data_IF_705059183254
#
_entry.id   IF_705059183254
#
_cell.length_a   1.000
_cell.length_b   1.000
_cell.length_c   1.000
_cell.angle_alpha   90.00
_cell.angle_beta   90.00
_cell.angle_gamma   90.00
#
_symmetry.space_group_name_H-M   'P 1'
#
loop_
_entity.id
_entity.type
_entity.pdbx_description
1 polymer ?
#
# COMPACT_ATOMS: atom_id res chain seq x y z
N UNK A 1 9.51 40.57 0.31
CA UNK A 1 10.09 39.41 1.03
C UNK A 1 9.50 38.31 0.79
N UNK A 2 10.43 37.54 0.11
CA UNK A 2 9.57 35.99 0.03
C UNK A 2 10.05 35.16 0.77
N UNK A 3 8.33 34.51 1.30
CA UNK A 3 8.20 33.74 2.28
C UNK A 3 8.41 31.87 1.22
N UNK A 4 9.79 31.75 1.14
CA UNK A 4 9.77 29.89 0.81
C UNK A 4 9.01 29.30 1.61
N UNK A 5 7.63 28.77 1.59
CA UNK A 5 7.02 27.99 2.24
C UNK A 5 7.88 26.65 1.88
N UNK A 6 8.21 25.88 2.45
CA UNK A 6 9.24 24.62 2.98
C UNK A 6 7.52 23.69 3.25
N UNK A 7 7.13 23.39 2.61
CA UNK A 7 5.97 22.22 2.73
C UNK A 7 6.37 21.53 3.20
N UNK A 8 6.89 20.83 4.46
CA UNK A 8 7.22 19.74 5.19
C UNK A 8 6.23 19.04 4.95
N UNK A 9 5.96 17.92 4.97
CA UNK A 9 4.61 16.66 4.71
C UNK A 9 4.17 16.58 5.44
N UNK A 10 2.99 17.37 5.60
CA UNK A 10 2.26 16.96 6.79
C UNK A 10 1.94 15.47 7.21
N UNK A 11 1.71 15.19 8.44
CA UNK A 11 1.14 13.95 8.62
C UNK A 11 0.51 13.33 7.58
N UNK A 12 -0.86 14.22 7.58
CA UNK A 12 -2.25 14.37 6.79
C UNK A 12 -2.04 13.71 4.95
N UNK A 13 -0.67 14.19 4.54
CA UNK A 13 0.04 13.84 3.45
C UNK A 13 0.43 13.12 3.36
N UNK A 14 1.20 12.24 4.45
CA UNK A 14 1.82 10.66 4.50
C UNK A 14 0.72 9.75 4.04
N UNK A 15 -0.16 10.29 5.66
CA UNK A 15 -1.76 9.43 5.20
C UNK A 15 -2.22 9.25 4.34
N UNK A 16 -3.09 10.49 3.12
CA UNK A 16 -3.15 9.95 2.19
C UNK A 16 -2.63 9.56 1.00
N UNK A 17 -1.38 9.76 1.16
CA UNK A 17 -0.17 9.30 -0.28
C UNK A 17 -0.24 7.64 -0.16
N UNK A 18 -0.19 7.22 1.49
CA UNK A 18 -0.22 5.69 2.09
C UNK A 18 -1.98 4.91 1.43
N UNK A 19 -2.73 5.81 1.52
CA UNK A 19 -4.39 5.42 1.33
C UNK A 19 -4.25 5.58 -0.36
N UNK A 20 -3.89 5.97 -0.95
CA UNK A 20 -3.91 6.23 -2.77
C UNK A 20 -3.18 5.16 -2.78
N UNK A 21 -2.01 4.88 -2.46
CA UNK A 21 -0.91 3.85 -2.74
C UNK A 21 -1.99 2.72 -2.74
N UNK A 22 -2.47 1.93 -1.54
CA UNK A 22 -3.06 0.55 -1.27
C UNK A 22 -4.13 0.54 -2.18
N UNK A 23 -4.93 1.57 -2.24
CA UNK A 23 -6.30 1.26 -3.37
C UNK A 23 -5.83 1.11 -4.51
N UNK A 24 -4.89 1.94 -4.90
CA UNK A 24 -4.37 1.84 -6.54
C UNK A 24 -3.54 0.24 -6.87
N UNK A 25 -3.21 0.21 -5.97
CA UNK A 25 -2.11 -1.25 -5.84
C UNK A 25 -3.66 -2.70 -6.19
N UNK A 26 -4.88 -2.65 -5.11
CA UNK A 26 -5.80 -3.49 -5.58
C UNK A 26 -6.33 -3.11 -6.38
N UNK A 27 -6.43 -1.77 -6.98
CA UNK A 27 -7.31 -1.74 -8.31
C UNK A 27 -6.41 -1.97 -9.76
N UNK A 28 -5.02 -2.36 -9.32
CA UNK A 28 -4.16 -2.62 -10.56
C UNK A 28 -4.00 -3.97 -10.38
N UNK A 29 -4.16 -4.47 -9.23
CA UNK A 29 -4.00 -5.93 -8.83
C UNK A 29 -4.54 -7.03 -9.74
N UNK A 30 -6.25 -6.95 -10.76
CA UNK A 30 -6.44 -8.06 -11.47
C UNK A 30 -5.98 -7.84 -12.74
N UNK A 31 -5.23 -7.09 -13.04
CA UNK A 31 -4.11 -6.59 -14.02
C UNK A 31 -3.03 -7.83 -14.34
N UNK A 32 -2.62 -7.82 -12.89
CA UNK A 32 -1.19 -9.20 -13.50
C UNK A 32 0.42 -8.09 -13.37
N UNK A 33 0.03 -7.13 -14.30
CA UNK A 33 1.09 -6.42 -14.53
C UNK A 33 1.90 -6.01 -14.19
N UNK A 34 3.16 -6.54 -13.72
CA UNK A 34 3.94 -6.16 -13.19
C UNK A 34 5.35 -4.87 -13.40
N UNK A 35 4.72 -4.50 -14.36
CA UNK A 35 5.38 -3.24 -14.91
C UNK A 35 4.69 -1.52 -14.06
N UNK A 36 3.31 -1.94 -13.72
CA UNK A 36 2.84 -1.58 -13.00
C UNK A 36 2.87 -1.40 -11.11
N UNK A 37 2.31 -2.93 -11.07
CA UNK A 37 2.71 -3.29 -9.63
C UNK A 37 3.58 -3.31 -8.91
N UNK A 38 5.12 -3.61 -9.66
CA UNK A 38 5.84 -3.85 -9.30
C UNK A 38 7.03 -2.42 -8.31
N UNK A 39 6.46 -1.57 -9.12
CA UNK A 39 6.94 -0.01 -8.59
C UNK A 39 6.04 0.45 -7.21
N UNK A 40 4.96 -0.43 -7.24
CA UNK A 40 4.35 -0.37 -5.97
C UNK A 40 4.56 -0.91 -4.83
N UNK A 41 5.67 -1.98 -4.85
CA UNK A 41 5.96 -2.90 -3.72
C UNK A 41 7.38 -2.70 -3.46
N UNK A 42 7.60 -3.23 -2.12
CA UNK A 42 8.51 -3.49 -1.31
C UNK A 42 9.62 -4.79 -2.18
N UNK A 43 10.53 -4.50 -2.83
CA UNK A 43 11.04 -6.17 -3.08
C UNK A 43 11.80 -6.97 -1.82
N UNK A 44 11.84 -6.47 -0.67
CA UNK A 44 11.83 -7.67 0.44
C UNK A 44 11.37 -8.79 0.62
N UNK A 45 11.77 -10.20 0.51
CA UNK A 45 11.01 -11.18 0.47
C UNK A 45 11.45 -12.26 -0.39
N UNK A 46 12.73 -12.21 -1.20
CA UNK A 46 12.94 -12.88 -2.18
C UNK A 46 12.30 -13.66 -3.09
N UNK A 47 10.94 -13.43 -3.28
CA UNK A 47 10.05 -13.09 -4.25
C UNK A 47 9.78 -12.18 -5.12
N UNK A 48 9.67 -13.06 -6.46
CA UNK A 48 9.46 -11.75 -7.72
C UNK A 48 8.46 -11.27 -7.58
N UNK A 49 7.77 -9.90 -7.99
CA UNK A 49 6.51 -9.36 -7.95
C UNK A 49 5.64 -10.40 -9.03
N UNK A 50 6.17 -11.19 -9.67
CA UNK A 50 5.31 -11.91 -10.52
C UNK A 50 4.92 -13.29 -9.81
N UNK A 51 5.57 -13.56 -8.81
CA UNK A 51 5.26 -15.09 -7.84
C UNK A 51 3.88 -14.31 -6.89
N UNK A 52 4.48 -12.82 -6.23
CA UNK A 52 3.39 -12.63 -5.12
C UNK A 52 2.19 -11.79 -5.92
N UNK A 53 2.25 -11.36 -6.68
CA UNK A 53 0.81 -10.72 -7.47
C UNK A 53 -0.20 -12.06 -8.12
N UNK A 54 0.83 -13.34 -8.61
CA UNK A 54 -0.06 -14.33 -8.94
C UNK A 54 -1.23 -15.14 -7.77
N UNK A 55 -0.24 -15.14 -6.62
CA UNK A 55 -0.53 -15.77 -5.62
C UNK A 55 -2.03 -14.75 -4.73
N UNK A 56 -1.82 -13.58 -4.93
CA UNK A 56 -3.11 -12.46 -4.56
C UNK A 56 -4.40 -12.66 -5.46
N UNK A 57 -3.79 -13.08 -6.66
CA UNK A 57 -4.62 -12.90 -7.58
C UNK A 57 -5.47 -14.50 -7.89
N UNK A 58 -4.61 -15.60 -7.54
CA UNK A 58 -5.17 -17.01 -7.54
C UNK A 58 -6.01 -17.55 -6.22
N UNK A 59 -5.68 -16.10 -5.09
CA UNK A 59 -6.32 -16.04 -3.78
C UNK A 59 -7.50 -15.00 -3.52
N UNK A 60 -8.02 -14.61 -4.74
CA UNK A 60 -8.68 -13.46 -5.24
C UNK A 60 -8.61 -12.25 -4.11
N UNK A 61 -7.47 -11.80 -3.61
CA UNK A 61 -7.16 -11.18 -2.79
C UNK A 61 -7.61 -9.81 -3.52
N UNK A 62 -8.90 -8.75 -2.77
CA UNK A 62 -9.58 -7.33 -3.25
C UNK A 62 -9.29 -6.80 -1.85
N UNK A 63 -9.46 -5.02 -2.52
CA UNK A 63 -10.03 -4.09 -1.15
C UNK A 63 -11.03 -4.09 -1.27
N UNK A 64 -11.90 -4.60 0.08
CA UNK A 64 -12.83 -3.78 0.63
C UNK A 64 -13.32 -2.47 0.63
N UNK A 65 -12.81 -2.13 1.95
CA UNK A 65 -12.54 -1.04 2.34
C UNK A 65 -11.18 -0.88 2.69
N UNK A 66 -10.88 0.57 3.01
CA UNK A 66 -9.98 1.07 3.79
C UNK A 66 -10.75 1.77 5.64
N UNK A 67 -10.11 1.44 6.16
CA UNK A 67 -10.71 1.34 7.75
C UNK A 67 -9.63 2.66 8.08
N UNK A 68 -8.55 2.31 8.49
CA UNK A 68 -8.22 3.63 8.98
C UNK A 68 -6.81 3.62 8.48
N UNK A 69 -5.93 4.80 9.07
CA UNK A 69 -4.54 5.09 8.36
C UNK A 69 -4.12 5.52 9.05
N UNK A 70 -2.68 5.63 9.28
CA UNK A 70 -1.96 6.42 10.55
C UNK A 70 -0.11 5.61 10.21
N UNK A 71 0.24 7.26 10.42
CA UNK A 71 1.79 7.00 10.45
C UNK A 71 1.84 5.94 11.98
N UNK A 72 3.35 4.86 11.21
CA UNK A 72 4.10 4.17 12.25
C UNK A 72 4.80 5.12 13.11
N UNK A 73 4.26 4.50 14.42
CA UNK A 73 4.94 5.89 15.88
C UNK A 73 6.69 5.16 15.84
N UNK A 74 6.96 4.03 15.64
CA UNK A 74 8.22 3.57 15.67
C UNK A 74 8.83 4.24 14.34
N UNK A 75 8.89 4.24 13.05
CA UNK A 75 9.03 4.97 11.77
C UNK A 75 8.49 5.66 10.96
N UNK A 76 8.51 6.96 10.91
CA UNK A 76 8.49 8.42 10.73
C UNK A 76 7.56 8.20 8.72
N UNK A 77 8.38 7.34 8.10
CA UNK A 77 8.43 6.79 6.97
C UNK A 77 7.75 6.13 6.49
N UNK A 78 7.07 5.32 7.68
CA UNK A 78 6.19 3.88 7.07
C UNK A 78 4.55 4.56 7.73
N UNK A 79 3.97 3.88 6.88
CA UNK A 79 2.10 4.49 7.34
C UNK A 79 1.53 2.87 7.53
N UNK A 80 0.95 2.92 8.32
CA UNK A 80 0.33 1.80 8.75
C UNK A 80 -1.43 1.79 8.06
N UNK A 81 -1.40 1.19 7.24
CA UNK A 81 -2.99 0.82 6.78
C UNK A 81 -4.31 -0.25 7.05
N UNK A 82 -4.75 0.12 7.85
CA UNK A 82 -5.49 -1.08 8.21
C UNK A 82 -7.17 -1.20 7.52
N UNK A 83 -7.04 -2.49 6.57
CA UNK A 83 -8.17 -2.64 5.73
C UNK A 83 -9.03 -3.79 5.62
N UNK A 84 -10.15 -3.99 4.93
CA UNK A 84 -11.18 -4.65 5.02
C UNK A 84 -10.51 -5.29 3.80
N UNK A 85 -10.30 -6.64 3.14
CA UNK A 85 -10.07 -7.35 2.24
C UNK A 85 -11.11 -8.51 1.50
N UNK A 86 -11.41 -9.10 0.80
CA UNK A 86 -11.83 -10.26 0.26
C UNK A 86 -10.51 -11.26 0.11
N UNK A 87 -11.03 -12.05 0.87
CA UNK A 87 -9.85 -13.40 -0.15
C UNK A 87 -10.83 -14.87 -0.55
N UNK A 88 -10.40 -15.54 -1.27
CA UNK A 88 -11.23 -16.85 -1.73
C UNK A 88 -12.67 -16.43 -2.01
N UNK A 89 -12.86 -15.49 -2.57
CA UNK A 89 -14.38 -15.02 -2.75
C UNK A 89 -15.05 -14.54 -1.32
N UNK A 90 -14.75 -14.45 -0.59
CA UNK A 90 -14.95 -14.40 1.24
C UNK A 90 -14.36 -13.10 1.57
N UNK A 91 -15.21 -11.75 2.09
CA UNK A 91 -14.88 -10.94 2.58
C UNK A 91 -14.12 -11.12 3.90
N UNK A 92 -13.07 -11.09 4.62
CA UNK A 92 -12.56 -11.32 5.73
C UNK A 92 -12.97 -10.78 7.31
N UNK A 93 -13.84 -11.73 7.72
CA UNK A 93 -13.90 -10.82 9.28
C UNK A 93 -13.20 -9.76 9.80
N UNK A 94 -11.80 -10.54 10.29
CA UNK A 94 -10.38 -9.29 10.26
C UNK A 94 -10.13 -8.77 9.80
N UNK A 95 -9.56 -7.18 10.35
CA UNK A 95 -9.37 -6.48 8.79
C UNK A 95 -8.10 -6.89 9.05
N UNK A 96 -6.83 -6.43 8.32
CA UNK A 96 -5.20 -6.71 7.66
C UNK A 96 -4.98 -5.27 8.04
N UNK A 97 -3.57 -5.67 8.61
CA UNK A 97 -2.59 -4.66 8.34
C UNK A 97 -1.56 -4.16 7.52
N UNK A 98 -1.90 -3.24 6.42
CA UNK A 98 -0.66 -3.26 5.80
C UNK A 98 0.30 -2.26 5.72
N UNK A 99 1.26 -2.79 5.56
CA UNK A 99 2.47 -1.25 5.49
C UNK A 99 2.99 -0.82 4.71
N UNK A 100 2.87 0.44 4.64
CA UNK A 100 3.57 1.38 3.41
C UNK A 100 4.35 1.78 3.65
N UNK A 101 5.51 1.91 3.26
CA UNK A 101 6.82 2.43 3.30
C UNK A 101 7.33 3.66 2.52
N UNK A 102 7.89 4.77 2.48
CA UNK A 102 8.17 6.18 1.97
C UNK A 102 9.49 5.22 1.71
N UNK A 103 9.83 5.16 -0.13
CA UNK A 103 11.25 5.06 -0.72
C UNK A 103 11.84 6.58 -1.66
N UNK A 104 13.10 6.86 -2.20
CA UNK A 104 12.77 7.52 -2.98
C UNK A 104 12.17 7.86 -3.95
N UNK A 105 11.88 6.43 -4.28
CA UNK A 105 11.13 6.55 -5.65
C UNK A 105 9.72 6.44 -5.52
N UNK A 106 8.93 6.54 -4.78
CA UNK A 106 7.82 6.67 -3.91
C UNK A 106 7.08 6.10 -3.13
N UNK A 107 6.09 5.96 -2.78
CA UNK A 107 5.41 5.05 -1.74
C UNK A 107 4.97 3.98 -2.23
N UNK A 108 5.41 2.57 -1.29
CA UNK A 108 5.89 1.64 -1.59
C UNK A 108 5.10 0.52 -0.46
N UNK A 109 4.03 -0.35 -1.07
CA UNK A 109 3.91 -1.12 -0.05
C UNK A 109 3.98 -2.69 0.08
N UNK A 110 4.31 -2.70 1.37
CA UNK A 110 5.18 -4.79 2.05
C UNK A 110 3.91 -5.33 2.27
N UNK A 111 3.80 -6.35 1.38
CA UNK A 111 3.00 -7.55 1.30
C UNK A 111 3.57 -8.28 2.65
#
# INVERSE_FOLDING_TARGET
MGALVGCAPSTASKTEAARETVRRFFTELPSGDCAVLGPMLTGEGGSSCQETVADLIAHGFSLVEVLDVKVDGRDADAVMVRARVARDGRVREQPILLRVERHPEGWKLRL
#
